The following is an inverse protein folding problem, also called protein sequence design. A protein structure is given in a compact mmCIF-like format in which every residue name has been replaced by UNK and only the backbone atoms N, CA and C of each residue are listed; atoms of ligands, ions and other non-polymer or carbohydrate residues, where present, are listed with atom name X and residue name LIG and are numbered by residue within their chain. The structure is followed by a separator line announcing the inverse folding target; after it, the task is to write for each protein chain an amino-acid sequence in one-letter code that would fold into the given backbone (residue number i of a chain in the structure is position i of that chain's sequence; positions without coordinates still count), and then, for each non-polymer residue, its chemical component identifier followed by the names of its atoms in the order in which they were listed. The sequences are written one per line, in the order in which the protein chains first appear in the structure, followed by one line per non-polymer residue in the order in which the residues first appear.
data_IF_011320975290
#
_entry.id   IF_011320975290
#
_cell.length_a   1.000
_cell.length_b   1.000
_cell.length_c   1.000
_cell.angle_alpha   90.00
_cell.angle_beta   90.00
_cell.angle_gamma   90.00
#
_symmetry.space_group_name_H-M   'P 1'
#
loop_
_entity.id
_entity.type
_entity.pdbx_description
1 polymer ?
#
# COMPACT_ATOMS: atom_id res chain seq x y z
N UNK A 1 2.84 -18.93 6.07
CA UNK A 1 1.77 -18.41 5.51
C UNK A 1 2.96 -16.57 5.27
N UNK A 2 2.97 -16.95 3.92
CA UNK A 2 3.66 -15.86 3.13
C UNK A 2 3.07 -14.42 3.01
N UNK A 3 3.13 -13.51 4.03
CA UNK A 3 2.44 -12.06 3.85
C UNK A 3 3.00 -11.85 2.66
N UNK A 4 2.00 -11.81 1.89
CA UNK A 4 2.18 -10.94 0.46
C UNK A 4 2.70 -9.39 0.41
N UNK A 5 3.99 -9.34 0.30
CA UNK A 5 5.09 -8.50 0.35
C UNK A 5 4.63 -7.74 -1.25
N UNK A 6 4.18 -6.16 -0.85
CA UNK A 6 3.95 -5.51 -1.71
C UNK A 6 5.13 -4.55 -2.28
N UNK A 7 5.84 -4.74 -3.24
CA UNK A 7 6.79 -4.39 -3.86
C UNK A 7 6.54 -2.77 -4.29
N UNK A 8 7.13 -1.98 -4.17
CA UNK A 8 6.89 0.03 -4.57
C UNK A 8 8.44 0.43 -5.24
N UNK A 9 8.17 0.40 -6.23
CA UNK A 9 9.59 0.64 -7.06
C UNK A 9 8.66 2.64 -7.77
N UNK A 10 9.68 3.15 -7.06
CA UNK A 10 9.74 5.19 -7.74
C UNK A 10 10.30 5.71 -8.35
N UNK A 11 10.18 5.99 -9.53
CA UNK A 11 11.18 6.68 -10.56
C UNK A 11 10.76 8.24 -10.92
N UNK A 12 11.80 8.84 -10.46
CA UNK A 12 11.00 10.22 -10.29
C UNK A 12 12.12 10.82 -11.51
N UNK A 13 11.45 11.63 -11.97
CA UNK A 13 11.45 12.78 -13.24
C UNK A 13 10.85 14.63 -12.77
N UNK A 14 11.80 15.19 -13.75
CA UNK A 14 11.40 16.69 -13.20
C UNK A 14 9.64 17.00 -13.69
N UNK A 15 9.30 16.26 -13.96
CA UNK A 15 7.34 16.37 -14.42
C UNK A 15 6.33 15.23 -13.94
N UNK A 16 6.99 14.42 -13.47
CA UNK A 16 6.40 12.97 -13.51
C UNK A 16 7.16 12.10 -12.50
N UNK A 17 6.26 11.25 -12.05
CA UNK A 17 6.40 10.41 -11.17
C UNK A 17 5.99 9.25 -11.43
N UNK A 18 6.75 8.30 -11.79
CA UNK A 18 6.43 6.75 -12.47
C UNK A 18 6.93 6.09 -11.09
N UNK A 19 5.31 5.05 -10.14
CA UNK A 19 5.15 4.16 -9.35
C UNK A 19 4.91 2.82 -9.52
N UNK A 20 5.70 1.98 -9.33
CA UNK A 20 5.80 0.45 -9.48
C UNK A 20 5.04 -0.09 -8.59
N UNK A 21 3.74 -0.83 -8.58
CA UNK A 21 3.26 -1.78 -7.17
C UNK A 21 3.37 -2.92 -8.16
N UNK A 22 4.23 -3.87 -7.60
CA UNK A 22 3.68 -5.44 -7.72
C UNK A 22 2.87 -5.93 -6.05
N UNK A 23 1.93 -6.82 -6.25
CA UNK A 23 1.19 -7.51 -7.77
C UNK A 23 0.54 -6.17 -8.14
N UNK A 24 0.38 -5.00 -8.04
CA UNK A 24 -1.15 -4.05 -8.07
C UNK A 24 -0.62 -3.22 -9.22
N UNK A 25 0.02 -3.14 -9.91
CA UNK A 25 0.07 -2.51 -11.38
C UNK A 25 0.87 -1.04 -11.43
N UNK A 26 1.47 -0.60 -12.45
CA UNK A 26 1.56 0.89 -12.57
C UNK A 26 0.89 2.30 -12.58
N UNK A 27 1.58 3.38 -11.81
CA UNK A 27 0.55 4.69 -12.12
C UNK A 27 1.87 5.60 -12.31
N UNK A 28 1.47 6.67 -13.18
CA UNK A 28 2.34 7.99 -13.32
C UNK A 28 1.35 8.60 -13.04
N UNK A 29 1.84 10.02 -12.10
CA UNK A 29 1.60 11.12 -11.54
C UNK A 29 2.63 12.61 -11.96
N UNK A 30 1.94 13.66 -11.87
CA UNK A 30 2.82 14.67 -12.22
C UNK A 30 3.94 15.12 -10.63
N UNK A 31 4.73 15.66 -11.20
CA UNK A 31 5.68 15.49 -9.97
C UNK A 31 5.78 17.08 -9.44
N UNK A 32 4.33 17.32 -8.76
CA UNK A 32 3.95 18.93 -7.94
C UNK A 32 3.20 17.77 -6.65
N UNK A 33 3.01 18.59 -5.92
CA UNK A 33 1.93 18.41 -4.67
C UNK A 33 0.80 17.70 -4.58
N UNK A 34 -0.43 17.97 -6.18
CA UNK A 34 -1.30 17.18 -6.61
C UNK A 34 -1.07 15.44 -6.83
N UNK A 35 -0.05 15.58 -7.68
CA UNK A 35 0.34 14.12 -7.97
C UNK A 35 0.98 13.45 -6.66
N UNK A 36 1.81 14.08 -5.69
CA UNK A 36 2.47 14.27 -4.77
C UNK A 36 1.24 13.04 -3.50
N UNK A 37 0.38 13.81 -3.25
CA UNK A 37 -0.86 13.78 -2.82
C UNK A 37 -1.91 12.82 -3.45
N UNK A 38 -1.93 11.95 -4.96
CA UNK A 38 -2.39 10.97 -5.59
C UNK A 38 -1.42 9.63 -5.18
N UNK A 39 -0.54 10.21 -5.47
CA UNK A 39 0.63 8.67 -4.71
C UNK A 39 0.16 8.20 -3.27
N UNK A 40 -0.02 9.02 -2.41
CA UNK A 40 0.14 9.02 -0.78
C UNK A 40 -1.24 8.17 -0.33
N UNK A 41 -2.32 8.82 -1.43
CA UNK A 41 -3.82 7.84 -1.02
C UNK A 41 -4.10 6.96 -1.52
N UNK A 42 -3.02 6.73 -2.71
CA UNK A 42 -2.48 5.05 -3.91
C UNK A 42 -2.19 4.14 -2.54
N UNK A 43 -0.89 4.43 -1.60
CA UNK A 43 -0.33 3.81 -0.97
C UNK A 43 -0.71 3.75 0.49
N UNK A 44 -1.42 4.68 1.13
CA UNK A 44 -2.18 4.20 2.21
C UNK A 44 -3.18 3.25 1.87
N UNK A 45 -4.34 3.20 0.72
CA UNK A 45 -5.36 2.02 0.11
C UNK A 45 -4.40 0.67 0.50
N UNK A 46 -2.94 0.75 -0.15
CA UNK A 46 -2.36 -0.43 -0.29
C UNK A 46 -1.79 -1.20 1.04
N UNK A 47 -1.35 0.16 2.01
CA UNK A 47 -1.36 -0.12 3.59
C UNK A 47 -2.78 -0.68 4.07
N UNK A 48 -3.46 -0.12 3.85
CA UNK A 48 -4.97 -0.57 4.76
C UNK A 48 -5.76 -2.23 4.61
N UNK A 49 -5.22 -2.68 2.72
CA UNK A 49 -5.37 -3.52 2.38
C UNK A 49 -4.37 -4.74 3.29
N UNK A 50 -3.21 -4.51 3.31
CA UNK A 50 -2.47 -5.54 4.24
C UNK A 50 -2.42 -5.64 5.91
N UNK A 51 -3.69 -4.33 6.06
CA UNK A 51 -3.79 -4.25 7.71
C UNK A 51 -5.12 -5.49 7.83
N UNK A 52 -5.81 -5.24 6.63
CA UNK A 52 -7.34 -5.82 6.79
C UNK A 52 -7.15 -7.50 6.58
N UNK A 53 -5.81 -8.13 6.60
CA UNK A 53 -5.74 -9.46 7.22
C UNK A 53 -5.59 -9.78 7.56
N UNK A 54 -6.37 -9.28 9.32
CA UNK A 54 -6.14 -10.13 10.80
C UNK A 54 -7.41 -9.21 11.42
N UNK A 55 -8.27 -9.72 10.72
CA UNK A 55 -9.71 -9.83 11.25
C UNK A 55 -10.49 -11.27 10.97
N UNK A 56 -10.14 -12.48 10.93
CA UNK A 56 -10.76 -13.39 10.84
C UNK A 56 -10.53 -14.22 12.37
N UNK A 57 -11.21 -13.73 13.22
CA UNK A 57 -11.59 -14.65 14.28
C UNK A 57 -10.93 -15.91 14.88
N UNK A 58 -9.93 -16.37 15.47
CA UNK A 58 -9.39 -17.47 15.94
C UNK A 58 -8.77 -17.37 17.29
N UNK A 59 -8.53 -16.11 18.20
CA UNK A 59 -8.30 -16.05 19.13
C UNK A 59 -8.73 -15.24 20.40
N UNK A 60 -10.05 -15.91 20.91
CA UNK A 60 -10.42 -15.63 22.39
C UNK A 60 -10.80 -16.81 23.02
N UNK A 61 -9.50 -17.64 23.14
CA UNK A 61 -9.45 -18.79 24.28
C UNK A 61 -8.69 -18.11 25.59
N UNK A 62 -9.10 -18.14 26.57
CA UNK A 62 -8.48 -17.86 27.73
C UNK A 62 -8.04 -17.07 28.09
N UNK A 63 -9.27 -16.09 28.46
CA UNK A 63 -9.15 -15.78 30.31
C UNK A 63 -10.25 -15.80 30.96
N UNK A 64 -10.55 -17.14 31.34
CA UNK A 64 -12.01 -17.21 32.64
C UNK A 64 -10.61 -17.35 33.67
N UNK A 65 -10.28 -16.18 34.69
CA UNK A 65 -9.68 -16.54 36.22
C UNK A 65 -10.69 -15.10 36.60
#
# INVERSE_FOLDING_TARGET
MTSAQVFVGIDVSKAQLDVALRPEGRLSAPNDDAGHAQILERLRAVEERKRGWSVSRAQLHERAC
#
